data_IF_168050402927
#
_entry.id   IF_168050402927
#
_cell.length_a   1.000
_cell.length_b   1.000
_cell.length_c   1.000
_cell.angle_alpha   90.00
_cell.angle_beta   90.00
_cell.angle_gamma   90.00
#
_symmetry.space_group_name_H-M   'P 1'
#
loop_
_entity.id
_entity.type
_entity.pdbx_description
1 polymer ?
#
# COMPACT_ATOMS: atom_id res chain seq x y z
N UNK A 1 74.02 -4.47 -0.33
CA UNK A 1 73.21 -4.13 0.66
C UNK A 1 71.90 -3.58 0.40
N UNK A 2 71.27 -4.46 1.01
CA UNK A 2 69.14 -4.00 1.56
C UNK A 2 68.99 -2.77 1.39
N UNK A 3 68.07 -2.33 0.52
CA UNK A 3 67.12 -1.27 1.01
C UNK A 3 65.81 -1.46 0.28
N UNK A 4 65.09 -2.68 0.87
CA UNK A 4 63.72 -3.06 0.28
C UNK A 4 62.47 -1.47 0.72
N UNK A 5 62.37 -0.77 -0.26
CA UNK A 5 61.06 0.54 0.51
C UNK A 5 59.81 -0.35 0.15
N UNK A 6 59.78 -0.81 0.81
CA UNK A 6 57.89 -1.25 1.27
C UNK A 6 57.19 0.23 0.96
N UNK A 7 56.69 0.09 -0.26
CA UNK A 7 55.60 1.39 0.02
C UNK A 7 54.12 0.36 -0.11
N UNK A 8 54.11 0.85 1.47
CA UNK A 8 52.42 -0.10 1.99
C UNK A 8 51.15 0.83 1.18
N UNK A 9 50.57 -0.37 1.10
CA UNK A 9 48.76 -0.10 0.37
C UNK A 9 48.18 -0.17 1.27
N UNK A 10 48.10 1.52 1.66
CA UNK A 10 46.48 1.77 2.75
C UNK A 10 45.10 2.24 2.00
N UNK A 11 44.86 1.48 1.40
CA UNK A 11 43.24 1.34 0.88
C UNK A 11 42.72 1.04 2.13
N UNK A 12 42.06 2.34 2.81
CA UNK A 12 41.13 3.04 4.04
C UNK A 12 39.75 2.37 3.49
N UNK A 13 39.43 1.09 3.09
CA UNK A 13 38.17 0.75 3.19
C UNK A 13 37.07 0.98 4.55
N UNK A 14 36.98 2.66 4.52
CA UNK A 14 36.10 2.55 5.74
C UNK A 14 34.44 1.98 5.31
N UNK A 15 34.68 0.87 5.01
CA UNK A 15 33.04 0.07 4.93
C UNK A 15 32.47 0.43 6.91
N UNK A 16 31.54 1.79 6.29
CA UNK A 16 30.70 2.20 7.70
C UNK A 16 29.46 1.62 7.52
N UNK A 17 29.25 -0.04 7.96
CA UNK A 17 28.52 -1.03 8.20
C UNK A 17 27.82 -0.24 9.62
N UNK A 18 27.20 1.15 9.51
CA UNK A 18 26.20 1.49 10.63
C UNK A 18 25.33 0.53 11.10
N UNK A 19 24.65 0.53 11.96
CA UNK A 19 23.43 0.16 12.27
C UNK A 19 22.53 1.14 12.23
N UNK A 20 22.27 1.17 10.95
CA UNK A 20 21.72 2.59 10.14
C UNK A 20 20.31 2.30 9.75
N UNK A 21 19.12 3.03 10.04
CA UNK A 21 17.96 3.11 9.72
C UNK A 21 17.53 2.51 8.26
N UNK A 22 17.68 1.80 7.62
CA UNK A 22 17.10 1.58 6.06
C UNK A 22 15.89 1.31 5.77
N UNK A 23 15.29 2.78 5.02
CA UNK A 23 14.66 3.82 4.57
C UNK A 23 13.84 2.85 3.34
N UNK A 24 14.77 2.00 3.08
CA UNK A 24 14.39 1.30 1.24
C UNK A 24 13.89 0.07 1.68
N UNK A 25 14.39 -0.76 2.47
CA UNK A 25 13.49 -1.57 3.60
C UNK A 25 12.03 -1.03 4.35
N UNK A 26 12.27 -0.13 4.63
CA UNK A 26 10.99 0.38 5.39
C UNK A 26 10.18 0.63 4.15
N UNK A 27 10.63 1.27 2.72
CA UNK A 27 9.75 1.66 1.71
C UNK A 27 8.99 0.48 0.89
N UNK A 28 9.95 -0.42 1.15
CA UNK A 28 10.02 -1.90 0.39
C UNK A 28 8.62 -2.26 1.27
N UNK A 29 8.32 -2.52 2.78
CA UNK A 29 7.48 -2.80 3.46
C UNK A 29 5.74 -2.34 2.89
N UNK A 30 6.08 -1.18 2.54
CA UNK A 30 5.21 -0.55 2.57
C UNK A 30 4.55 -0.87 1.40
N UNK A 31 4.84 -0.69 -0.01
CA UNK A 31 4.98 -1.12 -1.39
C UNK A 31 3.95 -2.65 -1.43
N UNK A 32 5.15 -3.55 -0.31
CA UNK A 32 3.77 -4.89 -0.65
C UNK A 32 3.05 -5.21 -0.73
N UNK A 33 2.78 -4.01 0.64
CA UNK A 33 1.15 -3.92 1.17
C UNK A 33 -0.08 -3.42 0.30
N UNK A 34 0.10 -2.74 -0.41
CA UNK A 34 -0.40 -2.09 -1.71
C UNK A 34 -0.07 -3.31 -3.23
N UNK A 35 1.32 -4.15 -3.08
CA UNK A 35 1.34 -4.86 -4.01
C UNK A 35 0.15 -6.30 -4.20
N UNK A 36 0.34 -6.48 -2.80
CA UNK A 36 -0.51 -7.92 -2.22
C UNK A 36 -2.55 -7.59 -2.70
N UNK A 37 -2.84 -6.43 -3.02
CA UNK A 37 -4.36 -5.69 -3.01
C UNK A 37 -4.31 -5.13 -4.36
N UNK A 38 -3.60 -4.70 -5.13
CA UNK A 38 -3.26 -4.07 -6.12
C UNK A 38 -4.23 -4.94 -7.47
N UNK A 39 -3.71 -6.43 -7.23
CA UNK A 39 -4.42 -7.03 -8.58
C UNK A 39 -5.48 -7.31 -8.53
N UNK A 40 -6.32 -7.29 -6.84
CA UNK A 40 -7.64 -7.41 -6.49
C UNK A 40 -8.87 -5.85 -7.02
N UNK A 41 -8.38 -5.00 -7.58
CA UNK A 41 -8.80 -4.17 -7.53
C UNK A 41 -9.98 -4.33 -9.03
N UNK A 42 -9.77 -5.20 -9.95
CA UNK A 42 -10.28 -5.88 -11.11
C UNK A 42 -11.75 -6.47 -10.27
N UNK A 43 -11.46 -7.32 -9.41
CA UNK A 43 -12.44 -8.55 -9.00
C UNK A 43 -13.25 -7.32 -7.93
N UNK A 44 -12.98 -6.13 -7.15
CA UNK A 44 -13.47 -4.94 -7.01
C UNK A 44 -14.64 -4.54 -7.80
N UNK A 45 -14.27 -3.81 -8.81
CA UNK A 45 -15.19 -3.60 -9.76
C UNK A 45 -15.59 -4.68 -10.58
N UNK A 46 -15.39 -5.80 -10.73
CA UNK A 46 -16.41 -7.05 -11.39
C UNK A 46 -17.55 -7.04 -10.29
N UNK A 47 -17.47 -7.38 -8.76
CA UNK A 47 -18.15 -7.84 -7.64
C UNK A 47 -19.04 -6.58 -7.47
N UNK A 48 -19.03 -4.85 -8.24
CA UNK A 48 -19.82 -4.10 -7.25
C UNK A 48 -20.81 -4.35 -8.91
N UNK A 49 -20.51 -4.37 -10.07
CA UNK A 49 -21.33 -4.42 -11.09
C UNK A 49 -22.08 -5.62 -10.80
N UNK A 50 -22.05 -6.79 -10.42
CA UNK A 50 -22.51 -8.15 -10.31
C UNK A 50 -23.68 -7.50 -8.88
N UNK A 51 -22.80 -6.87 -7.80
CA UNK A 51 -24.27 -6.49 -6.55
C UNK A 51 -25.46 -5.66 -7.44
N UNK A 52 -25.30 -4.38 -8.57
CA UNK A 52 -25.84 -3.49 -8.90
C UNK A 52 -27.08 -4.10 -10.04
N UNK A 53 -26.27 -5.27 -10.32
CA UNK A 53 -27.45 -6.03 -11.35
C UNK A 53 -28.42 -6.62 -10.16
N UNK A 54 -27.62 -7.67 -9.01
CA UNK A 54 -28.99 -8.27 -8.41
C UNK A 54 -29.64 -7.00 -8.01
N UNK A 55 -29.71 -5.88 -7.58
CA UNK A 55 -30.31 -4.55 -7.64
C UNK A 55 -31.71 -4.15 -8.09
N UNK A 56 -31.34 -4.45 -9.54
CA UNK A 56 -32.44 -4.69 -10.61
C UNK A 56 -33.30 -5.79 -10.45
N UNK A 57 -32.96 -7.24 -9.83
CA UNK A 57 -33.76 -8.43 -9.98
C UNK A 57 -34.65 -8.36 -8.89
N UNK A 58 -34.43 -7.38 -7.80
CA UNK A 58 -35.61 -7.39 -6.48
C UNK A 58 -36.72 -6.32 -6.84
N UNK A 59 -37.80 -7.07 -6.74
CA UNK A 59 -39.19 -6.45 -6.40
C UNK A 59 -39.46 -6.04 -5.32
N UNK A 60 -40.15 -5.03 -4.95
CA UNK A 60 -41.15 -4.82 -3.67
C UNK A 60 -40.00 -4.50 -2.26
N UNK A 61 -38.80 -5.28 -2.11
CA UNK A 61 -37.90 -4.82 -0.58
C UNK A 61 -37.05 -3.76 -0.57
N UNK A 62 -37.37 -2.52 -0.34
CA UNK A 62 -36.56 -1.71 -0.20
C UNK A 62 -35.35 -1.35 0.63
N UNK A 63 -35.67 -2.59 1.84
CA UNK A 63 -34.15 -2.94 2.74
C UNK A 63 -32.93 -3.17 2.00
N UNK A 64 -33.67 -4.48 1.89
CA UNK A 64 -32.75 -5.07 0.81
C UNK A 64 -32.07 -4.32 -0.54
N UNK A 65 -32.63 -3.60 -1.00
CA UNK A 65 -32.22 -2.79 -2.26
C UNK A 65 -31.04 -1.65 -1.65
N UNK A 66 -31.55 -1.71 -0.51
CA UNK A 66 -30.58 -0.45 -0.06
C UNK A 66 -29.39 -1.05 0.29
N UNK A 67 -28.83 -2.15 1.05
CA UNK A 67 -27.97 -2.78 1.40
C UNK A 67 -27.27 -2.64 0.73
N UNK A 68 -27.85 -3.73 -0.28
CA UNK A 68 -26.70 -3.88 -1.80
C UNK A 68 -26.30 -2.44 -2.47
N UNK A 69 -27.04 -1.40 -2.05
CA UNK A 69 -26.41 -0.27 -3.41
C UNK A 69 -25.24 0.17 -2.27
N UNK A 70 -25.75 0.24 -0.76
CA UNK A 70 -24.75 0.20 0.70
C UNK A 70 -23.41 -0.52 0.02
N UNK A 71 -23.33 -1.73 -0.30
CA UNK A 71 -22.28 -2.42 -0.87
C UNK A 71 -21.66 -2.66 -1.80
N UNK A 72 -22.73 -2.09 -2.48
CA UNK A 72 -21.95 -1.42 -3.84
C UNK A 72 -21.24 0.25 -4.33
N UNK A 73 -21.53 1.13 -3.40
CA UNK A 73 -20.74 2.38 -2.66
C UNK A 73 -19.38 1.57 -2.06
N UNK A 74 -19.35 0.69 -0.53
CA UNK A 74 -18.30 0.28 -0.11
C UNK A 74 -17.31 -0.29 -1.09
N UNK A 75 -17.85 -0.99 -2.02
CA UNK A 75 -16.41 -1.25 -3.32
C UNK A 75 -15.71 -0.47 -3.97
N UNK A 76 -16.61 0.74 -4.62
CA UNK A 76 -16.30 1.97 -4.75
C UNK A 76 -15.39 2.83 -4.36
N UNK A 77 -15.38 2.84 -2.71
CA UNK A 77 -14.73 3.41 -2.05
C UNK A 77 -13.47 2.98 -1.71
N UNK A 78 -13.81 1.53 -1.45
CA UNK A 78 -12.39 0.89 -1.08
C UNK A 78 -11.15 0.91 -2.31
N UNK A 79 -11.76 0.89 -3.64
CA UNK A 79 -10.82 1.52 -5.05
C UNK A 79 -10.94 2.63 -4.90
N UNK A 80 -11.66 3.64 -4.70
CA UNK A 80 -11.15 5.17 -4.57
C UNK A 80 -9.99 5.25 -3.54
N UNK A 81 -10.05 4.71 -2.56
CA UNK A 81 -8.95 4.47 -1.38
C UNK A 81 -7.89 4.29 -1.68
N UNK A 82 -7.30 2.74 -2.56
CA UNK A 82 -6.35 2.89 -3.36
C UNK A 82 -5.85 3.71 -3.89
N UNK A 83 -6.72 4.43 -5.33
CA UNK A 83 -6.46 5.76 -6.05
C UNK A 83 -5.61 6.81 -5.33
N UNK A 84 -6.16 6.92 -4.06
CA UNK A 84 -6.22 8.30 -3.41
C UNK A 84 -4.81 7.99 -2.47
N UNK A 85 -5.03 6.98 -1.88
CA UNK A 85 -3.09 6.39 -1.25
C UNK A 85 -2.21 6.53 -2.06
N UNK A 86 -2.35 6.51 -3.36
CA UNK A 86 -1.13 6.27 -4.71
C UNK A 86 -0.84 7.48 -4.95
N UNK A 87 -2.05 8.53 -5.32
CA UNK A 87 -1.56 9.74 -5.55
C UNK A 87 -1.04 10.60 -4.56
N UNK A 88 -1.46 10.23 -3.35
CA UNK A 88 -0.75 11.09 -2.15
C UNK A 88 0.83 10.87 -1.79
N UNK A 89 0.79 8.98 -2.17
CA UNK A 89 2.58 8.43 -2.11
C UNK A 89 2.42 9.40 -2.67
N UNK A 90 2.81 9.66 -4.17
CA UNK A 90 3.51 10.17 -5.90
C UNK A 90 3.51 10.85 -5.46
N UNK A 91 3.51 12.06 -4.50
CA UNK A 91 3.61 13.79 -4.33
C UNK A 91 4.16 13.72 -3.09
N UNK A 92 4.41 12.81 -1.77
CA UNK A 92 4.83 13.09 -0.69
C UNK A 92 5.87 11.91 0.07
N UNK A 93 6.14 11.05 -0.74
CA UNK A 93 7.46 10.06 -0.45
C UNK A 93 8.77 10.46 -1.02
N UNK A 94 8.87 11.54 -2.02
CA UNK A 94 10.00 11.66 -2.59
C UNK A 94 11.09 11.79 -1.84
N UNK A 95 10.64 12.91 -0.97
CA UNK A 95 11.58 13.34 0.26
C UNK A 95 12.22 12.56 1.24
N UNK A 96 11.43 11.44 1.47
CA UNK A 96 11.76 10.69 2.23
C UNK A 96 11.97 9.41 1.83
N UNK A 97 11.56 8.82 0.75
CA UNK A 97 12.61 7.96 0.09
C UNK A 97 14.19 8.13 -0.19
N UNK A 98 14.67 9.65 -1.37
CA UNK A 98 15.44 9.78 -1.41
C UNK A 98 16.45 9.74 -0.18
N UNK A 99 15.95 10.17 1.01
CA UNK A 99 16.71 10.71 2.07
C UNK A 99 17.14 12.47 2.39
N UNK A 100 16.47 12.76 1.67
CA UNK A 100 16.28 14.59 1.76
C UNK A 100 15.29 15.21 3.19
N UNK A 101 14.95 14.35 3.87
CA UNK A 101 14.40 14.53 5.53
C UNK A 101 15.15 13.43 6.26
N UNK A 102 15.36 13.99 7.39
CA UNK A 102 15.88 13.55 8.50
C UNK A 102 15.38 12.46 9.13
N UNK A 103 16.10 11.37 9.65
CA UNK A 103 15.75 9.79 9.89
C UNK A 103 14.40 9.46 10.85
N UNK A 104 14.15 10.54 11.69
CA UNK A 104 12.65 10.70 12.45
C UNK A 104 11.94 11.38 12.06
N UNK A 105 12.11 11.77 10.56
CA UNK A 105 10.93 12.05 9.57
C UNK A 105 10.51 10.62 8.92
N UNK A 106 11.66 9.74 8.43
CA UNK A 106 11.47 9.34 7.31
C UNK A 106 10.83 7.50 8.41
N UNK A 107 11.35 8.02 9.98
CA UNK A 107 10.48 7.11 10.69
C UNK A 107 8.93 6.89 10.77
N UNK A 108 8.50 8.31 11.00
CA UNK A 108 7.09 9.03 11.31
C UNK A 108 6.78 8.93 10.07
N UNK A 109 6.72 8.99 8.67
CA UNK A 109 6.04 8.86 7.60
C UNK A 109 6.00 7.60 7.03
N UNK A 110 6.80 6.74 7.13
CA UNK A 110 6.50 4.74 7.05
C UNK A 110 5.79 4.52 7.72
N UNK A 111 5.93 4.33 9.16
CA UNK A 111 4.66 4.36 9.89
C UNK A 111 3.48 4.62 9.63
N UNK A 112 3.50 6.18 9.47
CA UNK A 112 1.80 6.51 8.66
C UNK A 112 1.31 5.99 7.79
N UNK A 113 2.53 5.72 6.71
CA UNK A 113 2.01 4.90 5.75
C UNK A 113 1.57 3.77 5.21
N UNK A 114 2.40 3.05 6.19
CA UNK A 114 1.93 1.58 6.90
C UNK A 114 0.80 1.45 7.57
N UNK A 115 0.15 2.37 8.08
CA UNK A 115 -1.32 2.50 8.55
C UNK A 115 -1.85 2.68 7.64
N UNK A 116 -1.64 3.59 6.81
CA UNK A 116 -3.34 4.12 5.34
C UNK A 116 -3.22 2.63 4.74
N UNK A 117 -1.89 2.42 4.49
CA UNK A 117 -1.96 1.13 3.13
C UNK A 117 -2.79 0.05 3.57
N UNK A 118 -2.33 -0.44 5.23
CA UNK A 118 -3.11 -1.29 5.57
C UNK A 118 -4.39 -1.04 6.10
N UNK A 119 -5.01 0.07 6.47
CA UNK A 119 -6.16 0.38 6.14
C UNK A 119 -7.08 0.21 4.85
N UNK A 120 -6.52 0.28 3.70
CA UNK A 120 -7.08 0.30 2.05
C UNK A 120 -6.92 -0.84 1.89
N UNK A 121 -6.12 -2.39 2.43
CA UNK A 121 -6.09 -3.61 2.03
C UNK A 121 -7.05 -4.19 2.79
N UNK A 122 -7.62 -3.76 4.10
CA UNK A 122 -8.04 -4.26 4.81
C UNK A 122 -10.03 -3.57 4.12
N UNK A 123 -10.25 -2.76 4.04
CA UNK A 123 -11.01 -1.97 2.90
C UNK A 123 -11.38 -2.61 1.72
N UNK A 124 -10.58 -3.07 0.98
CA UNK A 124 -10.54 -3.73 0.01
C UNK A 124 -10.70 -5.07 0.20
N UNK A 125 -10.03 -6.31 0.98
CA UNK A 125 -10.38 -7.67 1.40
C UNK A 125 -11.97 -7.48 1.71
N UNK A 126 -12.56 -6.78 3.12
CA UNK A 126 -13.77 -6.71 3.68
C UNK A 126 -14.81 -6.83 2.51
N UNK A 127 -14.82 -5.54 1.58
CA UNK A 127 -16.09 -5.41 0.83
C UNK A 127 -15.70 -6.45 -0.59
N UNK A 128 -14.85 -7.24 -0.46
CA UNK A 128 -14.84 -7.96 -1.50
C UNK A 128 -15.49 -9.46 -0.46
N UNK A 129 -15.28 -9.82 0.29
CA UNK A 129 -16.10 -10.79 1.16
C UNK A 129 -17.12 -10.72 1.37
N UNK A 130 -17.58 -9.32 1.95
CA UNK A 130 -18.72 -8.98 2.07
C UNK A 130 -19.86 -9.37 0.51
N UNK A 131 -19.08 -8.70 -0.48
CA UNK A 131 -19.23 -9.09 -1.80
C UNK A 131 -19.82 -10.09 -2.12
N UNK A 132 -18.81 -11.63 -1.96
CA UNK A 132 -18.78 -12.29 -2.31
C UNK A 132 -19.80 -13.26 -1.70
N UNK A 133 -20.73 -12.55 0.12
CA UNK A 133 -21.18 -13.60 0.73
C UNK A 133 -22.59 -13.46 0.77
N UNK A 134 -22.99 -11.73 -0.17
CA UNK A 134 -23.80 -11.63 -0.19
C UNK A 134 -24.90 -11.83 -2.23
N UNK A 135 -23.14 -12.45 -2.78
CA UNK A 135 -23.59 -12.98 -4.31
C UNK A 135 -23.85 -14.42 -4.26
N UNK A 136 -23.83 -15.35 -3.28
CA UNK A 136 -23.81 -16.62 -3.25
C UNK A 136 -25.22 -16.73 -3.24
#
# INVERSE_FOLDING_TARGET
MKKIFALFLITLFVVSCGDGYDRLAERDKVIDVHDEVMPKLGEVMNLRKQVLNKVSEIEGDSSKVESLRDLAMQLDDARKGMMTWMNDWSKTSAKHVNGESTVDEQKAYFAAEMKRVTKVKDDINSSIDEAKEVLK
#
